data_IF_632846612551
#
_entry.id   IF_632846612551
#
_cell.length_a   1.000
_cell.length_b   1.000
_cell.length_c   1.000
_cell.angle_alpha   90.00
_cell.angle_beta   90.00
_cell.angle_gamma   90.00
#
_symmetry.space_group_name_H-M   'P 1'
#
loop_
_entity.id
_entity.type
_entity.pdbx_description
1 polymer ?
#
# COMPACT_ATOMS: atom_id res chain seq x y z
N UNK A 1 -21.96 6.31 8.02
CA UNK A 1 -21.55 6.49 9.11
C UNK A 1 -20.57 7.81 9.62
N UNK A 2 -20.48 7.79 10.46
CA UNK A 2 -19.44 8.53 11.37
C UNK A 2 -18.25 8.81 10.78
N UNK A 3 -17.43 10.41 10.23
CA UNK A 3 -16.46 10.27 9.51
C UNK A 3 -14.89 9.41 11.02
N UNK A 4 -14.44 8.86 10.57
CA UNK A 4 -13.24 8.15 11.31
C UNK A 4 -12.62 9.39 11.37
N UNK A 5 -12.07 9.79 12.93
CA UNK A 5 -10.22 10.14 13.09
C UNK A 5 -9.43 9.27 12.69
N UNK A 6 -8.27 9.84 11.79
CA UNK A 6 -6.92 9.27 11.34
C UNK A 6 -6.13 9.42 12.62
N UNK A 7 -5.78 7.89 12.89
CA UNK A 7 -5.26 7.93 14.52
C UNK A 7 -3.52 8.34 14.30
N UNK A 8 -2.74 9.08 15.36
CA UNK A 8 -1.43 10.04 15.00
C UNK A 8 -0.46 9.04 13.88
N UNK A 9 -0.72 7.95 14.54
CA UNK A 9 0.55 7.38 13.69
C UNK A 9 0.61 6.72 12.21
N UNK A 10 -0.69 7.10 12.31
CA UNK A 10 -0.86 7.05 10.45
C UNK A 10 -0.49 8.53 9.81
N UNK A 11 -0.87 10.02 10.52
CA UNK A 11 -0.75 11.11 10.17
C UNK A 11 0.79 10.79 9.53
N UNK A 12 1.14 11.04 8.21
CA UNK A 12 2.39 10.99 7.42
C UNK A 12 2.10 11.28 5.76
N UNK A 13 2.56 12.22 5.89
CA UNK A 13 2.58 12.76 4.30
C UNK A 13 3.68 11.65 3.22
N UNK A 14 2.74 11.59 2.27
CA UNK A 14 1.94 12.10 1.51
C UNK A 14 0.63 11.24 1.39
N UNK A 15 0.18 10.80 2.39
CA UNK A 15 -1.19 10.02 2.55
C UNK A 15 -1.88 11.10 3.75
N UNK A 16 -1.52 11.46 4.97
CA UNK A 16 -2.56 11.95 5.71
C UNK A 16 -1.78 13.30 6.25
N UNK A 17 -2.64 14.19 6.66
CA UNK A 17 -2.90 15.61 7.60
C UNK A 17 -3.54 15.62 8.92
N UNK A 18 -3.55 16.33 9.63
CA UNK A 18 -4.73 16.21 10.73
C UNK A 18 -5.97 16.54 10.59
N UNK A 19 -6.11 16.87 9.96
CA UNK A 19 -7.54 17.63 9.17
C UNK A 19 -8.19 16.37 8.77
N UNK A 20 -7.15 15.15 7.99
CA UNK A 20 -8.03 14.37 7.28
C UNK A 20 -8.68 13.30 7.70
N UNK A 21 -10.01 12.85 7.44
CA UNK A 21 -11.02 12.10 8.22
C UNK A 21 -11.32 10.86 7.34
N UNK A 22 -11.30 9.20 7.48
CA UNK A 22 -11.98 8.08 7.10
C UNK A 22 -13.55 8.47 7.39
N UNK A 23 -14.34 8.34 5.77
CA UNK A 23 -15.59 8.01 6.13
C UNK A 23 -15.98 6.67 6.28
N UNK A 24 -15.35 5.65 5.32
CA UNK A 24 -15.76 4.54 4.56
C UNK A 24 -14.51 3.53 4.19
N UNK A 25 -15.09 2.14 4.05
CA UNK A 25 -14.00 1.02 3.61
C UNK A 25 -14.22 1.48 1.77
N UNK A 26 -13.53 1.76 1.14
CA UNK A 26 -13.63 1.80 -0.17
C UNK A 26 -13.58 3.25 -1.01
N UNK A 27 -13.52 4.39 -0.43
CA UNK A 27 -12.82 5.33 -0.66
C UNK A 27 -11.82 5.76 -0.99
N UNK A 28 -11.14 7.07 -1.05
CA UNK A 28 -9.69 7.17 -1.68
C UNK A 28 -9.16 7.48 -0.04
N UNK A 29 -9.44 6.10 0.79
CA UNK A 29 -8.66 6.23 1.92
C UNK A 29 -7.53 5.10 2.27
N UNK A 30 -6.12 5.60 2.06
CA UNK A 30 -5.56 4.79 2.46
C UNK A 30 -5.52 3.87 3.86
N UNK A 31 -5.08 2.91 3.63
CA UNK A 31 -4.94 1.85 4.57
C UNK A 31 -6.35 1.52 5.50
N UNK A 32 -7.38 1.61 4.66
CA UNK A 32 -8.36 1.94 5.48
C UNK A 32 -9.05 0.65 6.31
N UNK A 33 -8.57 -0.42 5.54
CA UNK A 33 -8.54 -1.79 6.85
C UNK A 33 -7.94 -2.02 7.48
N UNK A 34 -6.14 -1.29 7.93
CA UNK A 34 -5.84 -1.16 8.89
C UNK A 34 -6.20 -0.21 9.86
N UNK A 35 -6.35 1.06 9.64
CA UNK A 35 -6.87 2.12 10.26
C UNK A 35 -8.42 1.56 11.17
N UNK A 36 -9.22 0.98 10.56
CA UNK A 36 -10.36 0.45 10.60
C UNK A 36 -10.35 -0.73 11.26
N UNK A 37 -9.20 -1.37 11.33
CA UNK A 37 -8.58 -2.57 12.84
C UNK A 37 -8.75 -1.88 13.97
N UNK A 38 -7.18 -1.42 13.50
CA UNK A 38 -6.86 -0.34 14.79
C UNK A 38 -7.97 0.21 15.90
N UNK A 39 -8.54 1.05 15.18
CA UNK A 39 -9.59 1.70 16.15
C UNK A 39 -11.06 1.25 16.43
N UNK A 40 -11.31 0.46 15.66
CA UNK A 40 -12.89 -0.74 15.99
C UNK A 40 -12.69 -1.87 16.53
N UNK A 41 -11.02 -2.83 15.46
CA UNK A 41 -11.43 -3.97 15.66
C UNK A 41 -12.12 -4.46 14.49
N UNK A 42 -12.40 -3.55 13.42
CA UNK A 42 -13.35 -4.56 12.27
C UNK A 42 -12.88 -5.75 12.27
N UNK A 43 -13.52 -6.51 11.72
CA UNK A 43 -13.80 -8.19 11.14
C UNK A 43 -12.85 -8.68 9.76
N UNK A 44 -13.24 -7.45 8.91
CA UNK A 44 -12.59 -7.16 7.62
C UNK A 44 -11.01 -6.87 7.88
N UNK A 45 -10.29 -8.05 7.37
CA UNK A 45 -8.81 -7.79 7.66
C UNK A 45 -8.15 -8.88 6.68
N UNK A 46 -7.73 -8.10 5.76
CA UNK A 46 -7.00 -9.07 4.55
C UNK A 46 -6.24 -9.85 4.75
N UNK A 47 -5.03 -9.18 5.95
CA UNK A 47 -4.09 -10.11 6.43
C UNK A 47 -4.38 -11.43 7.48
N UNK A 48 -5.66 -11.14 7.12
CA UNK A 48 -5.92 -12.91 8.01
C UNK A 48 -6.45 -14.22 7.00
N UNK A 49 -6.82 -14.05 5.88
CA UNK A 49 -7.16 -14.73 4.50
C UNK A 49 -6.26 -14.52 3.64
N UNK A 50 -5.08 -14.45 3.97
CA UNK A 50 -4.32 -13.72 2.71
C UNK A 50 -4.33 -14.04 1.09
N UNK A 51 -4.72 -15.72 1.31
CA UNK A 51 -4.94 -16.37 -0.03
C UNK A 51 -6.25 -15.90 -1.00
N UNK A 52 -7.54 -16.29 0.08
CA UNK A 52 -8.50 -15.27 -0.59
C UNK A 52 -8.55 -14.03 -0.55
N UNK A 53 -8.30 -13.15 0.33
CA UNK A 53 -8.46 -11.69 0.12
C UNK A 53 -7.66 -10.92 -0.64
N UNK A 54 -6.67 -11.00 -1.04
CA UNK A 54 -5.23 -10.49 -1.60
C UNK A 54 -5.13 -9.94 -2.84
N UNK A 55 -5.79 -11.65 -3.99
CA UNK A 55 -5.67 -11.34 -5.37
C UNK A 55 -6.62 -10.05 -5.46
N UNK A 56 -7.69 -9.56 -5.56
CA UNK A 56 -8.43 -8.90 -6.20
C UNK A 56 -7.44 -6.93 -6.45
N UNK A 57 -6.43 -7.19 -5.13
CA UNK A 57 -5.64 -5.89 -5.30
C UNK A 57 -4.26 -5.85 -6.42
N UNK A 58 -3.88 -6.99 -6.26
CA UNK A 58 -3.07 -7.52 -7.67
C UNK A 58 -3.73 -6.70 -8.88
N UNK A 59 -4.93 -7.56 -9.16
CA UNK A 59 -5.91 -7.19 -10.06
C UNK A 59 -6.16 -5.66 -10.54
N UNK A 60 -6.25 -5.42 -9.10
CA UNK A 60 -6.54 -3.59 -9.18
C UNK A 60 -4.80 -2.39 -9.80
N UNK A 61 -4.11 -3.33 -9.11
CA UNK A 61 -2.60 -2.38 -9.69
C UNK A 61 -2.19 -2.99 -10.84
N UNK A 62 -2.62 -3.48 -11.69
CA UNK A 62 -2.44 -4.04 -13.23
C UNK A 62 -3.21 -3.15 -13.81
N UNK A 63 -4.69 -2.50 -13.57
CA UNK A 63 -5.41 -1.40 -14.35
C UNK A 63 -4.72 -0.23 -13.69
N UNK A 64 -4.24 0.13 -12.68
CA UNK A 64 -3.96 1.47 -12.56
C UNK A 64 -2.40 1.89 -13.15
N UNK A 65 -1.43 0.50 -12.97
CA UNK A 65 -0.31 0.47 -13.68
C UNK A 65 -0.60 1.13 -15.15
N UNK A 66 -1.68 0.42 -15.89
CA UNK A 66 -1.73 0.88 -17.40
C UNK A 66 -2.38 2.30 -17.63
N UNK A 67 -2.88 2.90 -16.63
CA UNK A 67 -3.55 4.22 -16.36
C UNK A 67 -2.45 4.81 -16.40
N UNK A 68 -1.13 4.75 -15.49
CA UNK A 68 -0.37 5.73 -14.81
C UNK A 68 0.58 5.71 -16.18
N UNK A 69 0.77 4.65 -16.76
CA UNK A 69 1.42 4.60 -17.81
C UNK A 69 0.97 5.65 -18.87
N UNK A 70 -0.37 5.45 -19.30
CA UNK A 70 -0.73 6.23 -20.18
C UNK A 70 -0.42 7.91 -19.52
N UNK A 71 -1.00 8.70 -18.56
CA UNK A 71 -0.67 9.48 -17.77
C UNK A 71 1.11 10.21 -18.21
N UNK A 72 1.99 9.40 -17.63
CA UNK A 72 3.26 9.52 -17.60
C UNK A 72 3.80 9.82 -19.30
N UNK A 73 3.49 8.87 -19.94
CA UNK A 73 3.59 8.86 -21.48
C UNK A 73 3.10 10.53 -21.89
N UNK A 74 1.97 10.25 -21.83
CA UNK A 74 1.30 12.19 -22.39
C UNK A 74 2.03 13.65 -21.48
N UNK A 75 3.36 13.31 -20.47
CA UNK A 75 3.64 14.33 -19.60
C UNK A 75 2.18 15.12 -18.35
N UNK A 76 1.46 13.61 -18.07
CA UNK A 76 0.30 14.38 -17.23
C UNK A 76 0.76 14.34 -15.63
N UNK A 77 1.63 14.21 -15.07
CA UNK A 77 2.55 14.01 -13.70
C UNK A 77 1.40 14.61 -13.05
N UNK A 78 0.49 15.42 -12.91
CA UNK A 78 0.23 16.29 -11.96
C UNK A 78 -1.18 15.44 -11.73
N UNK A 79 -1.81 14.81 -12.96
CA UNK A 79 -2.68 14.20 -13.03
C UNK A 79 -2.64 12.67 -12.51
N UNK A 80 -1.43 12.05 -12.68
CA UNK A 80 -0.82 11.44 -12.20
C UNK A 80 -0.66 10.86 -11.00
N UNK A 81 -0.70 12.04 -9.94
CA UNK A 81 -0.12 12.05 -8.54
C UNK A 81 -1.49 11.64 -8.20
N UNK A 82 -2.56 11.73 -7.93
CA UNK A 82 -3.80 10.81 -7.06
C UNK A 82 -3.24 9.48 -7.09
N UNK A 83 -3.56 8.62 -8.40
CA UNK A 83 -3.73 7.59 -8.74
C UNK A 83 -2.50 6.87 -8.36
N UNK A 84 -0.84 7.65 -8.16
CA UNK A 84 0.40 7.20 -7.89
C UNK A 84 0.22 6.95 -6.24
N UNK A 85 -0.25 7.87 -5.17
CA UNK A 85 -0.17 7.87 -3.80
C UNK A 85 -1.43 6.51 -3.54
N UNK A 86 -2.53 6.60 -4.75
CA UNK A 86 -2.99 4.97 -4.03
C UNK A 86 -2.33 4.01 -4.37
N UNK A 87 -1.72 3.90 -5.44
CA UNK A 87 -0.90 2.61 -5.87
C UNK A 87 -0.04 2.57 -4.56
N UNK A 88 0.86 2.92 -4.00
CA UNK A 88 1.68 3.33 -3.25
C UNK A 88 1.41 2.65 -1.75
N UNK A 89 0.25 3.57 -1.42
CA UNK A 89 -0.55 2.81 0.00
C UNK A 89 -1.07 1.76 -0.16
N UNK A 90 -1.56 1.44 -1.27
CA UNK A 90 -1.83 -0.04 -1.01
C UNK A 90 -0.78 -0.93 -1.65
N UNK A 91 0.41 -0.89 -1.93
CA UNK A 91 1.80 -1.49 -1.64
C UNK A 91 1.92 -1.89 -0.48
N UNK A 92 1.82 -0.80 0.31
CA UNK A 92 2.54 -0.65 1.46
C UNK A 92 1.32 -1.62 2.25
N UNK A 93 -0.10 -1.53 2.20
CA UNK A 93 -1.00 -2.66 2.74
C UNK A 93 -0.21 -3.78 2.48
N UNK A 94 -0.43 -4.06 1.05
CA UNK A 94 -0.32 -5.60 0.35
C UNK A 94 1.40 -5.85 1.10
N UNK A 95 2.39 -5.77 1.46
CA UNK A 95 3.70 -5.81 1.73
C UNK A 95 3.61 -6.83 3.25
N UNK A 96 3.08 -5.77 4.05
CA UNK A 96 2.76 -6.00 5.45
C UNK A 96 1.34 -7.22 5.21
N UNK A 97 0.59 -7.12 4.78
CA UNK A 97 -0.51 -8.07 4.95
C UNK A 97 -0.17 -9.25 4.43
N UNK A 98 0.79 -9.50 3.02
CA UNK A 98 1.30 -10.81 2.91
C UNK A 98 2.28 -11.39 4.08
N UNK A 99 2.74 -11.00 4.75
CA UNK A 99 3.05 -11.09 6.20
C UNK A 99 2.28 -11.41 7.52
N UNK A 100 0.75 -11.44 7.14
CA UNK A 100 -0.30 -12.24 7.94
C UNK A 100 -0.49 -10.81 8.73
N UNK A 101 0.20 -9.54 8.99
CA UNK A 101 -0.20 -8.28 9.35
C UNK A 101 -0.62 -7.07 9.08
N UNK A 102 -1.72 -6.63 10.35
CA UNK A 102 -1.80 -4.67 9.21
C UNK A 102 -1.03 -3.94 9.22
N UNK A 103 -0.97 -3.16 8.54
CA UNK A 103 -0.16 -1.57 9.06
C UNK A 103 -0.26 -1.48 9.95
N UNK A 104 0.56 -0.83 10.87
CA UNK A 104 0.69 -0.39 12.50
C UNK A 104 0.65 0.67 12.49
N UNK A 105 1.47 1.51 11.72
CA UNK A 105 2.47 3.04 11.88
C UNK A 105 2.86 3.43 10.46
N UNK A 106 2.79 4.22 10.31
CA UNK A 106 3.81 5.25 9.00
C UNK A 106 4.36 5.93 9.18
N UNK A 107 4.90 6.80 10.84
CA UNK A 107 6.03 7.33 11.06
C UNK A 107 7.31 6.63 11.39
N UNK A 108 7.01 4.58 11.55
CA UNK A 108 7.92 4.11 11.69
C UNK A 108 8.42 3.35 10.38
N UNK A 109 7.35 3.07 9.20
CA UNK A 109 7.43 2.46 8.16
C UNK A 109 8.53 1.43 7.86
N UNK A 110 9.67 2.24 8.18
CA UNK A 110 11.10 1.97 7.56
C UNK A 110 11.40 0.54 8.45
N UNK A 111 11.61 0.94 9.67
CA UNK A 111 12.05 -0.38 11.00
C UNK A 111 11.15 -1.41 10.81
N UNK A 112 9.34 -1.14 10.27
CA UNK A 112 8.92 -1.93 10.52
C UNK A 112 8.68 -3.10 8.75
N UNK A 113 9.26 -2.49 7.76
CA UNK A 113 9.81 -3.38 6.78
C UNK A 113 10.64 -4.05 6.98
N UNK A 114 12.28 -3.45 8.21
CA UNK A 114 13.30 -4.31 8.09
C UNK A 114 12.90 -5.82 8.71
N UNK A 115 11.85 -5.63 9.44
CA UNK A 115 11.35 -6.95 10.01
C UNK A 115 10.68 -8.18 9.48
N UNK A 116 10.11 -7.52 8.16
CA UNK A 116 9.02 -8.70 7.35
C UNK A 116 9.99 -9.68 6.87
N UNK A 117 9.19 -10.74 6.83
CA UNK A 117 10.15 -12.18 6.05
C UNK A 117 9.43 -12.37 4.74
N UNK A 118 8.45 -11.84 3.56
CA UNK A 118 8.10 -11.67 2.74
C UNK A 118 8.29 -10.45 2.06
N UNK A 119 9.36 -10.15 1.73
CA UNK A 119 9.25 -8.58 1.53
C UNK A 119 10.66 -8.45 -0.14
N UNK A 120 10.73 -7.63 -1.06
CA UNK A 120 11.68 -7.22 -2.08
C UNK A 120 12.99 -6.93 -1.33
N UNK A 121 14.42 -6.92 -2.64
CA UNK A 121 15.46 -6.98 -1.71
C UNK A 121 15.52 -5.37 -1.09
N UNK A 122 16.28 -4.37 -0.46
CA UNK A 122 16.23 -3.15 -0.48
C UNK A 122 15.01 -2.56 -0.29
N UNK A 123 13.73 -3.24 0.01
CA UNK A 123 12.13 -2.88 0.45
C UNK A 123 12.22 -1.28 0.35
N UNK A 124 12.40 -1.16 2.11
CA UNK A 124 12.59 0.33 2.81
C UNK A 124 12.94 0.79 2.39
N UNK A 125 14.54 1.16 1.83
CA UNK A 125 15.21 2.25 1.03
C UNK A 125 14.70 2.45 -0.37
N UNK A 126 14.19 1.66 -1.00
CA UNK A 126 13.34 2.16 -2.14
C UNK A 126 12.34 2.70 -1.93
N UNK A 127 10.87 2.07 -0.90
CA UNK A 127 10.31 2.43 -0.37
C UNK A 127 10.51 4.14 -0.19
N UNK A 128 11.35 4.58 0.57
CA UNK A 128 11.46 5.95 1.22
C UNK A 128 12.07 6.78 0.06
N UNK A 129 12.76 6.53 -0.64
CA UNK A 129 13.40 6.95 -1.97
C UNK A 129 11.87 7.10 -2.84
N UNK A 130 10.91 6.42 -2.87
CA UNK A 130 10.10 7.02 -3.73
C UNK A 130 8.66 8.01 -3.16
N UNK A 131 8.94 7.65 -1.79
CA UNK A 131 7.71 8.38 -1.27
C UNK A 131 8.21 9.97 -1.53
N UNK A 132 9.60 10.62 -1.69
CA UNK A 132 10.00 11.53 -1.81
C UNK A 132 9.94 12.16 -2.78
N UNK A 133 9.46 11.60 -3.89
CA UNK A 133 9.30 11.48 -5.09
C UNK A 133 8.00 11.16 -5.72
N UNK A 134 6.79 10.83 -4.59
CA UNK A 134 5.80 10.17 -5.54
C UNK A 134 4.89 10.29 -6.82
N UNK A 135 5.48 11.11 -7.08
CA UNK A 135 4.07 11.73 -8.61
C UNK A 135 5.36 11.86 -9.67
N UNK A 136 6.55 11.68 -9.35
CA UNK A 136 7.20 11.14 -10.56
C UNK A 136 7.31 10.05 -11.74
N UNK A 137 8.01 10.09 -12.81
CA UNK A 137 7.83 8.73 -13.65
C UNK A 137 8.57 7.48 -12.91
N UNK A 138 10.33 8.64 -12.24
CA UNK A 138 11.16 7.32 -11.71
C UNK A 138 10.12 6.96 -10.42
N UNK A 139 9.16 7.22 -9.82
CA UNK A 139 8.66 6.55 -8.90
C UNK A 139 7.87 5.77 -9.35
N UNK A 140 7.23 5.72 -10.21
CA UNK A 140 6.42 4.98 -10.76
C UNK A 140 7.05 3.89 -11.41
N UNK A 141 7.56 3.71 -12.27
CA UNK A 141 9.03 2.86 -12.34
C UNK A 141 9.36 1.75 -11.50
N UNK A 142 10.02 2.48 -10.37
CA UNK A 142 10.40 2.05 -9.04
C UNK A 142 9.23 1.09 -8.77
N UNK A 143 8.43 1.98 -8.02
CA UNK A 143 6.73 0.87 -7.96
C UNK A 143 6.07 -0.39 -8.75
N UNK A 144 6.18 0.05 -10.11
CA UNK A 144 6.39 -1.41 -10.64
C UNK A 144 6.92 -2.30 -10.52
N UNK A 145 8.31 -2.40 -10.46
CA UNK A 145 9.51 -3.49 -10.08
C UNK A 145 8.95 -4.32 -8.70
N UNK A 146 8.81 -3.11 -7.89
CA UNK A 146 8.81 -3.12 -6.55
C UNK A 146 7.34 -4.04 -6.51
N UNK A 147 6.30 -3.78 -7.17
CA UNK A 147 4.70 -4.66 -7.02
C UNK A 147 5.24 -6.16 -7.71
N UNK A 148 6.11 -6.14 -8.72
CA UNK A 148 6.99 -7.43 -9.28
C UNK A 148 7.54 -7.93 -8.53
N UNK A 149 8.32 -7.73 -7.97
CA UNK A 149 8.91 -8.46 -6.73
C UNK A 149 8.14 -8.77 -5.44
N UNK A 150 6.60 -8.01 -5.29
CA UNK A 150 6.30 -8.48 -4.37
C UNK A 150 4.93 -9.66 -4.84
N UNK A 151 4.98 -10.20 -6.24
CA UNK A 151 3.90 -10.91 -6.44
C UNK A 151 4.68 -12.28 -6.35
N UNK A 152 6.25 -11.87 -6.31
CA UNK A 152 7.55 -13.21 -6.68
C UNK A 152 7.28 -13.79 -4.98
N UNK A 153 7.45 -12.53 -3.98
CA UNK A 153 7.18 -12.90 -2.55
C UNK A 153 6.06 -13.56 -1.99
N UNK A 154 4.52 -13.44 -2.72
CA UNK A 154 3.07 -13.32 -2.64
C UNK A 154 3.55 -15.47 -2.67
N UNK A 155 4.06 -15.34 -4.00
CA UNK A 155 3.84 -16.78 -4.72
C UNK A 155 4.62 -17.91 -3.94
N UNK A 156 5.76 -17.25 -3.02
CA UNK A 156 6.67 -17.98 -2.14
C UNK A 156 6.17 -17.92 -1.25
N UNK A 157 5.11 -17.51 -0.21
CA UNK A 157 5.17 -17.12 0.76
C UNK A 157 3.38 -18.44 0.61
N UNK A 158 2.56 -18.60 -0.27
CA UNK A 158 1.78 -19.39 -0.72
C UNK A 158 2.07 -21.13 -0.80
N UNK A 159 3.33 -21.30 -1.57
CA UNK A 159 4.04 -22.48 -1.84
C UNK A 159 4.58 -22.62 -0.09
N UNK A 160 5.00 -21.97 0.65
CA UNK A 160 5.33 -22.21 2.09
C UNK A 160 4.45 -22.44 2.73
N UNK A 161 3.01 -22.26 2.79
CA UNK A 161 2.10 -22.41 3.72
C UNK A 161 1.06 -22.97 3.07
N UNK A 162 1.40 -23.85 2.30
CA UNK A 162 0.46 -24.93 1.71
C UNK A 162 0.61 -26.04 2.26
N UNK A 163 1.44 -26.09 3.34
CA UNK A 163 1.22 -27.46 4.00
C UNK A 163 0.33 -27.46 5.20
#
# INVERSE_FOLDING_TARGET
MLPIEVPSHFICEPFYSKEDRILEVGGRNYFAYDILYDVHKETKTPWRDVQKNIRPFFEKWETQREELHTLFSQRKAKEAAPCMKQAVAMYISLLFWINGQPVRRLNRLQEDIADLTYKPINCAERLMFLLQRVSSYQAYIQLTELFNELRKQYAKMLILHKK
#
